data_IF_342800949595
#
_entry.id   IF_342800949595
#
_cell.length_a   1.000
_cell.length_b   1.000
_cell.length_c   1.000
_cell.angle_alpha   90.00
_cell.angle_beta   90.00
_cell.angle_gamma   90.00
#
_symmetry.space_group_name_H-M   'P 1'
#
loop_
_entity.id
_entity.type
_entity.pdbx_description
1 polymer ?
#
# COMPACT_ATOMS: atom_id res chain seq x y z
N UNK A 1 -33.61 -5.68 -9.96
CA UNK A 1 -33.99 -6.15 -10.95
C UNK A 1 -31.85 -5.97 -11.36
N UNK A 2 -31.25 -7.09 -10.87
CA UNK A 2 -30.26 -7.58 -11.19
C UNK A 2 -29.95 -7.63 -12.82
N UNK A 3 -29.61 -6.94 -13.63
CA UNK A 3 -29.34 -7.78 -15.50
C UNK A 3 -28.22 -8.83 -14.71
N UNK A 4 -28.54 -10.36 -15.85
CA UNK A 4 -27.97 -11.10 -15.73
C UNK A 4 -26.29 -11.30 -15.92
N UNK A 5 -25.49 -10.61 -15.59
CA UNK A 5 -24.14 -10.06 -15.92
C UNK A 5 -23.43 -11.49 -15.80
N UNK A 6 -23.19 -11.50 -17.08
CA UNK A 6 -22.38 -12.67 -17.12
C UNK A 6 -21.11 -12.58 -17.21
N UNK A 7 -20.56 -13.00 -15.72
CA UNK A 7 -19.68 -12.54 -15.10
C UNK A 7 -18.35 -13.28 -15.87
N UNK A 8 -18.77 -14.34 -16.20
CA UNK A 8 -17.54 -15.14 -17.09
C UNK A 8 -16.79 -14.59 -18.47
N UNK A 9 -17.68 -14.04 -19.09
CA UNK A 9 -17.69 -13.02 -20.38
C UNK A 9 -16.96 -11.59 -19.31
N UNK A 10 -17.39 -11.23 -18.28
CA UNK A 10 -16.61 -10.01 -18.29
C UNK A 10 -15.43 -10.03 -17.76
N UNK A 11 -15.07 -11.14 -17.49
CA UNK A 11 -14.06 -11.71 -16.94
C UNK A 11 -12.90 -12.09 -18.03
N UNK A 12 -13.18 -12.72 -19.21
CA UNK A 12 -12.41 -12.75 -20.84
C UNK A 12 -12.20 -11.44 -21.16
N UNK A 13 -13.04 -10.83 -20.70
CA UNK A 13 -13.17 -9.45 -21.48
C UNK A 13 -11.78 -8.72 -20.81
N UNK A 14 -11.54 -8.40 -19.20
CA UNK A 14 -11.25 -8.23 -18.38
C UNK A 14 -9.30 -8.46 -18.75
N UNK A 15 -9.47 -9.90 -18.78
CA UNK A 15 -8.33 -10.47 -19.18
C UNK A 15 -7.51 -10.59 -20.33
N UNK A 16 -8.53 -9.70 -21.69
CA UNK A 16 -8.16 -9.38 -22.71
C UNK A 16 -7.88 -8.26 -22.92
N UNK A 17 -7.44 -7.83 -22.02
CA UNK A 17 -6.94 -6.34 -21.64
C UNK A 17 -8.55 -4.99 -21.64
N UNK A 18 -9.01 -5.56 -21.55
CA UNK A 18 -10.56 -4.86 -21.48
C UNK A 18 -11.08 -3.96 -19.95
N UNK A 19 -11.88 -3.23 -19.87
CA UNK A 19 -11.82 -2.71 -18.51
C UNK A 19 -12.60 -3.77 -17.58
N UNK A 20 -11.99 -3.37 -16.50
CA UNK A 20 -12.14 -3.86 -15.43
C UNK A 20 -13.45 -3.68 -14.62
N UNK A 21 -14.34 -2.22 -15.09
CA UNK A 21 -14.95 -1.99 -14.41
C UNK A 21 -16.00 -2.53 -13.55
N UNK A 22 -17.04 -3.56 -14.64
CA UNK A 22 -18.20 -4.09 -14.25
C UNK A 22 -17.38 -5.15 -13.87
N UNK A 23 -16.52 -6.21 -12.93
CA UNK A 23 -16.16 -6.42 -12.28
C UNK A 23 -15.77 -5.72 -10.98
N UNK A 24 -15.32 -4.99 -10.71
CA UNK A 24 -14.92 -3.97 -9.28
C UNK A 24 -17.01 -3.64 -9.22
N UNK A 25 -17.59 -3.11 -10.33
CA UNK A 25 -19.06 -2.76 -9.92
C UNK A 25 -19.72 -4.26 -8.95
N UNK A 26 -19.46 -5.80 -9.42
CA UNK A 26 -19.77 -6.74 -9.13
C UNK A 26 -19.37 -7.53 -7.66
N UNK A 27 -18.28 -6.77 -7.32
CA UNK A 27 -17.81 -6.96 -5.98
C UNK A 27 -17.29 -8.47 -5.69
N UNK A 28 -18.31 -8.97 -4.52
CA UNK A 28 -17.73 -10.05 -3.70
C UNK A 28 -18.25 -11.44 -4.53
N UNK A 29 -19.34 -11.12 -5.47
CA UNK A 29 -19.52 -12.32 -6.79
C UNK A 29 -18.63 -12.51 -7.66
N UNK A 30 -17.61 -11.65 -7.65
CA UNK A 30 -16.88 -11.52 -9.26
C UNK A 30 -15.28 -11.66 -8.52
N UNK A 31 -15.20 -11.80 -7.15
CA UNK A 31 -14.19 -12.58 -6.32
C UNK A 31 -14.12 -14.06 -6.21
N UNK A 32 -15.52 -14.21 -6.13
CA UNK A 32 -15.53 -15.99 -5.85
C UNK A 32 -15.21 -16.41 -6.88
N UNK A 33 -15.58 -15.92 -7.74
CA UNK A 33 -14.88 -16.82 -9.20
C UNK A 33 -13.69 -16.34 -9.75
N UNK A 34 -13.14 -14.79 -9.69
CA UNK A 34 -11.60 -14.79 -9.85
C UNK A 34 -10.89 -15.88 -8.81
N UNK A 35 -11.38 -16.27 -8.12
CA UNK A 35 -10.54 -17.25 -6.72
C UNK A 35 -10.61 -18.74 -7.41
N UNK A 36 -11.80 -19.01 -7.88
CA UNK A 36 -11.73 -20.31 -8.56
C UNK A 36 -10.69 -20.33 -10.12
N UNK A 37 -10.97 -19.36 -10.73
CA UNK A 37 -10.40 -19.27 -12.03
C UNK A 37 -8.50 -19.37 -11.39
N UNK A 38 -8.04 -18.11 -10.43
CA UNK A 38 -6.69 -18.33 -10.00
C UNK A 38 -6.45 -19.81 -9.21
N UNK A 39 -7.13 -20.55 -8.98
CA UNK A 39 -6.70 -21.42 -8.27
C UNK A 39 -6.35 -22.68 -9.30
N UNK A 40 -7.26 -22.56 -10.69
CA UNK A 40 -7.33 -23.47 -11.91
C UNK A 40 -6.23 -23.06 -12.71
N UNK A 41 -5.84 -21.79 -12.67
CA UNK A 41 -4.99 -21.21 -13.65
C UNK A 41 -3.55 -21.85 -13.39
N UNK A 42 -2.96 -22.37 -14.95
CA UNK A 42 -1.94 -23.14 -14.78
C UNK A 42 -0.48 -22.10 -15.26
N UNK A 43 -0.61 -21.05 -15.86
CA UNK A 43 0.48 -20.32 -16.64
C UNK A 43 0.75 -19.18 -15.24
N UNK A 44 1.79 -18.48 -15.55
CA UNK A 44 1.98 -17.66 -14.58
C UNK A 44 1.15 -16.27 -14.97
N UNK A 45 1.69 -16.17 -16.38
CA UNK A 45 0.68 -15.11 -16.28
C UNK A 45 -0.73 -14.80 -16.21
N UNK A 46 -1.41 -15.92 -16.57
CA UNK A 46 -2.82 -16.06 -15.55
C UNK A 46 -2.85 -15.94 -14.58
N UNK A 47 -2.08 -16.23 -13.80
CA UNK A 47 -1.88 -15.76 -12.40
C UNK A 47 -1.82 -14.63 -12.05
N UNK A 48 -1.02 -13.79 -12.41
CA UNK A 48 -0.24 -12.31 -12.13
C UNK A 48 -1.90 -11.73 -13.06
N UNK A 49 -2.65 -12.03 -13.78
CA UNK A 49 -3.84 -11.22 -14.48
C UNK A 49 -4.80 -11.32 -13.41
N UNK A 50 -4.78 -12.70 -13.13
CA UNK A 50 -5.81 -13.05 -11.85
C UNK A 50 -5.93 -12.05 -10.87
N UNK A 51 -4.73 -12.20 -10.27
CA UNK A 51 -4.29 -11.41 -8.87
C UNK A 51 -4.50 -9.88 -9.30
N UNK A 52 -4.22 -9.42 -10.78
CA UNK A 52 -4.33 -8.11 -10.53
C UNK A 52 -5.96 -7.56 -10.37
N UNK A 53 -6.42 -8.23 -11.59
CA UNK A 53 -8.28 -8.39 -11.46
C UNK A 53 -8.92 -8.54 -9.74
N UNK A 54 -8.46 -9.27 -8.78
CA UNK A 54 -8.76 -9.40 -7.36
C UNK A 54 -8.30 -7.97 -6.72
N UNK A 55 -7.03 -7.40 -7.12
CA UNK A 55 -6.46 -6.35 -6.64
C UNK A 55 -7.29 -5.24 -6.92
N UNK A 56 -8.09 -5.13 -8.66
CA UNK A 56 -9.06 -4.03 -9.01
C UNK A 56 -10.20 -4.45 -7.98
N UNK A 57 -10.88 -5.45 -8.05
CA UNK A 57 -11.90 -5.37 -7.40
C UNK A 57 -12.24 -4.92 -5.71
N UNK A 58 -11.00 -5.64 -5.49
CA UNK A 58 -11.07 -5.39 -4.15
C UNK A 58 -11.57 -5.85 -2.94
N UNK A 59 -12.27 -6.06 -1.66
CA UNK A 59 -12.67 -6.47 -0.71
C UNK A 59 -11.81 -7.37 0.25
N UNK A 60 -12.28 -7.50 1.47
CA UNK A 60 -11.85 -8.73 2.60
C UNK A 60 -11.62 -9.85 2.06
N UNK A 61 -12.73 -10.36 1.21
CA UNK A 61 -12.80 -11.76 0.83
C UNK A 61 -11.55 -11.98 -0.28
N UNK A 62 -11.10 -11.11 -1.11
CA UNK A 62 -10.02 -11.01 -2.32
C UNK A 62 -8.55 -11.00 -1.64
N UNK A 63 -8.47 -11.05 -0.05
CA UNK A 63 -6.90 -11.48 0.64
C UNK A 63 -6.80 -13.09 -0.03
N UNK A 64 -7.63 -14.05 1.19
CA UNK A 64 -7.18 -15.54 0.91
C UNK A 64 -7.02 -16.12 -0.53
N UNK A 65 -7.87 -15.63 -1.68
CA UNK A 65 -6.99 -16.15 -2.62
C UNK A 65 -5.53 -16.08 -3.38
N UNK A 66 -5.31 -14.46 -2.65
CA UNK A 66 -3.96 -14.13 -2.86
C UNK A 66 -2.75 -14.77 -2.19
N UNK A 67 -2.85 -14.97 -1.10
CA UNK A 67 -1.70 -15.20 0.22
C UNK A 67 -1.10 -16.14 -0.44
N UNK A 68 -1.47 -17.31 -1.20
CA UNK A 68 -0.67 -18.66 -1.45
C UNK A 68 0.51 -17.37 -2.67
N UNK A 69 0.48 -17.06 -3.47
CA UNK A 69 1.22 -16.38 -4.64
C UNK A 69 2.29 -15.21 -3.58
N UNK A 70 1.90 -14.73 -2.30
CA UNK A 70 2.91 -13.55 -1.81
C UNK A 70 4.80 -13.94 -1.50
N UNK A 71 4.95 -15.49 -1.83
CA UNK A 71 6.04 -16.05 -1.77
C UNK A 71 6.38 -16.99 -2.85
N UNK A 72 5.78 -16.43 -4.07
CA UNK A 72 5.75 -17.07 -5.44
C UNK A 72 6.99 -17.27 -5.74
N UNK A 73 7.79 -18.44 -6.36
CA UNK A 73 9.15 -18.61 -6.77
C UNK A 73 9.56 -17.29 -7.82
N UNK A 74 8.23 -17.52 -8.77
CA UNK A 74 8.46 -16.25 -10.13
C UNK A 74 7.95 -14.71 -9.43
N UNK A 75 9.07 -13.47 -9.84
CA UNK A 75 9.31 -12.32 -9.13
C UNK A 75 7.99 -11.55 -9.40
N UNK A 76 7.26 -12.23 -10.68
CA UNK A 76 6.28 -10.32 -11.41
C UNK A 76 5.20 -11.11 -10.39
N UNK A 77 4.60 -12.21 -9.86
CA UNK A 77 3.96 -13.14 -9.53
C UNK A 77 3.66 -12.44 -8.42
N UNK A 78 5.12 -12.74 -7.57
CA UNK A 78 5.50 -12.42 -6.41
C UNK A 78 5.00 -11.24 -5.70
N UNK A 79 6.08 -10.26 -6.57
CA UNK A 79 5.05 -8.43 -6.78
C UNK A 79 3.97 -8.28 -6.80
N UNK A 80 3.11 -9.03 -7.79
CA UNK A 80 2.01 -8.38 -7.78
C UNK A 80 0.97 -9.06 -6.17
N UNK A 81 1.35 -10.44 -5.85
CA UNK A 81 0.84 -10.67 -4.98
C UNK A 81 0.87 -10.23 -3.92
N UNK A 82 1.93 -9.79 -3.60
CA UNK A 82 2.71 -8.90 -2.34
C UNK A 82 1.72 -7.49 -2.10
N UNK A 83 1.69 -6.80 -3.10
CA UNK A 83 0.97 -5.82 -3.53
C UNK A 83 -0.31 -5.79 -3.10
N UNK A 84 -0.79 -6.99 -3.81
CA UNK A 84 -2.29 -6.63 -3.30
C UNK A 84 -2.73 -7.04 -2.27
N UNK A 85 -1.60 -8.30 -1.26
CA UNK A 85 -2.05 -8.44 -0.21
C UNK A 85 -1.89 -6.99 0.82
N UNK A 86 -0.92 -6.27 0.54
CA UNK A 86 -0.65 -5.02 1.10
C UNK A 86 -2.11 -4.33 1.07
N UNK A 87 -2.17 -3.88 0.17
CA UNK A 87 -3.44 -3.24 -0.77
C UNK A 87 -5.07 -3.36 0.32
N UNK A 88 -4.91 -4.96 0.20
CA UNK A 88 -6.55 -5.28 0.86
C UNK A 88 -6.19 -5.07 2.43
N UNK A 89 -5.16 -5.77 2.77
CA UNK A 89 -5.31 -5.12 4.53
C UNK A 89 -4.98 -3.71 4.92
N UNK A 90 -4.43 -2.47 4.33
CA UNK A 90 -4.37 -1.28 4.41
C UNK A 90 -6.20 -0.82 4.11
N UNK A 91 -6.99 -1.24 3.00
CA UNK A 91 -7.99 -0.89 3.01
C UNK A 91 -9.21 -0.94 3.90
N UNK A 92 -8.82 -2.85 4.94
CA UNK A 92 -9.83 -3.35 5.90
C UNK A 92 -9.68 -4.09 6.40
N UNK A 93 -7.84 -3.39 7.41
CA UNK A 93 -7.43 -3.94 8.20
C UNK A 93 -6.61 -5.27 8.36
N UNK A 94 -6.14 -5.75 9.46
CA UNK A 94 -6.13 -6.77 9.58
C UNK A 94 -7.17 -8.02 9.34
N UNK A 95 -7.05 -9.17 8.46
CA UNK A 95 -8.03 -10.15 8.48
C UNK A 95 -8.73 -10.68 9.92
N UNK A 96 -9.78 -11.73 9.76
CA UNK A 96 -9.69 -12.45 10.61
C UNK A 96 -9.66 -14.00 10.73
N UNK A 97 -9.57 -14.89 11.84
CA UNK A 97 -9.24 -16.45 11.66
C UNK A 97 -9.86 -16.73 10.80
N UNK A 98 -9.55 -17.88 10.16
CA UNK A 98 -8.49 -18.68 9.63
C UNK A 98 -7.76 -17.71 8.78
N UNK A 99 -7.72 -16.89 8.17
CA UNK A 99 -7.15 -15.97 6.96
C UNK A 99 -5.86 -15.16 7.68
N UNK A 100 -6.36 -14.36 8.79
CA UNK A 100 -5.07 -14.28 9.26
C UNK A 100 -3.89 -15.09 10.11
N UNK A 101 -4.13 -16.59 10.28
CA UNK A 101 -3.35 -17.00 10.29
C UNK A 101 -2.56 -17.67 9.08
N UNK A 102 -3.07 -17.68 8.19
CA UNK A 102 -2.90 -18.05 7.50
C UNK A 102 -1.69 -16.63 6.39
N UNK A 103 -2.29 -15.22 6.38
CA UNK A 103 -0.98 -14.31 6.07
C UNK A 103 -0.02 -14.27 7.00
N UNK A 104 -0.23 -14.57 8.39
CA UNK A 104 1.17 -14.46 9.26
C UNK A 104 2.12 -15.88 8.94
N UNK A 105 1.50 -16.53 8.56
CA UNK A 105 2.33 -18.01 8.01
C UNK A 105 3.01 -17.45 6.82
N UNK A 106 2.67 -17.05 5.81
CA UNK A 106 2.57 -16.81 4.31
C UNK A 106 4.02 -15.87 4.59
N UNK A 107 3.84 -14.64 4.89
CA UNK A 107 4.11 -13.18 5.38
C UNK A 107 5.49 -13.94 6.08
N UNK A 108 5.52 -14.83 7.23
CA UNK A 108 6.56 -15.59 7.67
C UNK A 108 7.92 -16.12 6.95
N UNK A 109 7.41 -17.11 5.75
CA UNK A 109 7.97 -17.51 4.55
C UNK A 109 8.70 -16.83 3.98
N UNK A 110 7.76 -15.99 3.68
CA UNK A 110 8.48 -14.65 2.39
C UNK A 110 9.31 -13.77 2.89
N UNK A 111 9.16 -13.00 4.17
CA UNK A 111 10.35 -12.23 5.25
C UNK A 111 11.36 -13.09 4.84
N UNK A 112 11.40 -14.18 5.39
CA UNK A 112 12.89 -14.82 5.45
C UNK A 112 14.01 -15.10 4.04
N UNK A 113 13.23 -14.38 2.77
CA UNK A 113 13.50 -14.67 1.41
C UNK A 113 14.64 -13.17 1.05
N UNK A 114 15.73 -13.54 0.74
CA UNK A 114 16.78 -11.85 0.57
C UNK A 114 15.84 -11.12 -0.09
N UNK A 115 15.01 -11.22 -1.10
CA UNK A 115 14.31 -10.71 -1.73
C UNK A 115 12.81 -10.50 -1.72
N UNK A 116 12.58 -10.66 -0.44
CA UNK A 116 11.23 -10.00 0.05
C UNK A 116 10.76 -8.59 -0.98
N UNK A 117 9.57 -8.56 -1.14
CA UNK A 117 8.96 -8.01 -1.94
C UNK A 117 8.59 -6.24 -0.50
N UNK A 118 8.37 -4.81 -1.19
CA UNK A 118 7.58 -3.77 -0.45
C UNK A 118 6.99 -4.38 -0.23
N UNK A 119 6.07 -4.96 -0.13
CA UNK A 119 4.64 -5.57 -0.07
C UNK A 119 4.45 -5.88 1.25
N UNK A 120 5.47 -7.25 1.51
CA UNK A 120 5.89 -7.97 2.25
C UNK A 120 7.00 -7.61 3.54
N UNK A 121 7.08 -6.53 3.19
CA UNK A 121 8.26 -5.96 4.25
C UNK A 121 7.47 -5.18 5.36
N UNK A 122 6.71 -4.22 4.54
CA UNK A 122 5.02 -3.84 5.27
C UNK A 122 4.34 -4.43 5.63
N UNK A 123 3.92 -6.05 5.24
CA UNK A 123 2.85 -6.83 5.92
C UNK A 123 4.09 -7.34 7.31
N UNK A 124 4.90 -7.46 7.34
CA UNK A 124 5.66 -7.95 8.69
C UNK A 124 5.11 -6.55 9.83
N UNK A 125 4.93 -5.99 10.09
CA UNK A 125 4.30 -5.33 10.77
C UNK A 125 3.11 -5.63 11.60
N UNK A 126 2.21 -6.74 10.99
CA UNK A 126 0.80 -7.25 11.57
C UNK A 126 1.18 -8.50 11.93
N UNK A 127 2.67 -8.87 11.53
CA UNK A 127 3.02 -10.61 11.89
C UNK A 127 3.62 -10.27 13.12
N UNK A 128 3.64 -11.19 14.26
CA UNK A 128 4.21 -11.27 15.82
C UNK A 128 5.42 -11.93 15.59
N UNK A 129 6.55 -11.64 15.91
CA UNK A 129 7.98 -12.41 16.23
C UNK A 129 8.46 -12.29 14.78
N UNK A 130 7.96 -11.25 14.21
CA UNK A 130 8.75 -10.51 12.87
C UNK A 130 10.11 -10.32 12.78
N UNK A 131 10.32 -9.26 13.81
CA UNK A 131 11.30 -8.30 14.42
C UNK A 131 12.66 -8.76 14.04
N UNK A 132 12.99 -10.09 14.34
CA UNK A 132 14.32 -10.90 13.94
C UNK A 132 14.41 -10.36 12.64
N UNK A 133 13.42 -11.32 11.75
CA UNK A 133 13.36 -11.55 10.25
C UNK A 133 13.66 -10.04 9.15
N UNK A 134 12.78 -9.23 10.01
CA UNK A 134 12.59 -7.63 9.64
C UNK A 134 13.84 -6.99 9.61
N UNK A 135 14.41 -7.23 10.69
CA UNK A 135 15.91 -6.77 11.38
C UNK A 135 17.18 -7.07 10.29
N UNK A 136 17.11 -8.19 9.19
CA UNK A 136 18.09 -8.52 8.81
C UNK A 136 17.74 -8.06 7.19
N UNK A 137 16.61 -7.06 7.40
CA UNK A 137 16.31 -6.00 6.36
C UNK A 137 17.30 -5.30 5.95
N UNK A 138 17.21 -4.12 7.46
CA UNK A 138 17.53 -2.37 7.78
C UNK A 138 18.74 -2.46 6.96
N UNK A 139 19.78 -3.11 6.69
CA UNK A 139 20.79 -2.62 5.56
C UNK A 139 20.75 -3.03 4.24
N UNK A 140 19.35 -3.35 3.74
CA UNK A 140 18.70 -3.60 2.54
C UNK A 140 18.96 -2.42 1.21
N UNK A 141 19.82 -2.24 0.59
CA UNK A 141 20.00 -1.24 0.00
C UNK A 141 19.00 -1.37 -1.61
N UNK A 142 18.37 -2.75 -1.74
CA UNK A 142 17.43 -3.44 -2.70
C UNK A 142 16.65 -2.19 -3.30
N UNK A 143 16.07 -2.01 -4.28
CA UNK A 143 14.78 -1.06 -4.16
C UNK A 143 13.75 -1.59 -4.65
N UNK A 144 12.71 -1.34 -3.84
CA UNK A 144 11.60 -2.10 -3.72
C UNK A 144 10.06 -1.03 -3.64
N UNK A 145 8.92 -1.74 -4.64
CA UNK A 145 7.91 -1.08 -4.37
C UNK A 145 6.87 -1.89 -3.41
N UNK A 146 5.94 -0.77 -2.75
CA UNK A 146 4.33 -1.77 -1.88
C UNK A 146 3.82 -1.58 -3.27
N UNK A 147 3.85 -1.19 -3.90
CA UNK A 147 2.72 -1.35 -5.24
C UNK A 147 3.10 -0.78 -6.09
N UNK A 148 2.83 -1.25 -7.63
CA UNK A 148 3.28 -1.01 -8.85
C UNK A 148 3.26 0.61 -9.15
N UNK A 149 2.53 1.06 -9.20
CA UNK A 149 2.42 2.40 -9.24
C UNK A 149 3.34 3.79 -8.34
N UNK A 150 3.80 2.87 -7.12
CA UNK A 150 4.03 3.88 -6.07
C UNK A 150 5.62 3.94 -6.48
N UNK A 151 6.33 5.05 -5.93
CA UNK A 151 7.78 5.17 -5.81
C UNK A 151 8.46 4.20 -5.68
N UNK A 152 9.98 3.52 -5.78
CA UNK A 152 11.17 2.61 -5.81
C UNK A 152 11.77 3.09 -4.22
N UNK A 153 12.16 2.51 -3.33
CA UNK A 153 12.52 3.07 -1.94
C UNK A 153 13.82 2.01 -1.52
N UNK A 154 14.54 1.81 -0.62
CA UNK A 154 15.37 0.71 -0.35
C UNK A 154 14.77 -0.10 0.64
N UNK A 155 14.75 -1.65 0.75
CA UNK A 155 13.95 -2.23 1.58
C UNK A 155 14.15 -1.86 2.65
N UNK A 156 15.41 -0.96 2.84
CA UNK A 156 15.55 -1.07 4.33
C UNK A 156 14.54 0.09 4.79
N UNK A 157 14.05 1.00 4.38
CA UNK A 157 13.30 1.80 4.72
C UNK A 157 11.75 1.20 4.83
N UNK A 158 11.31 0.35 3.86
CA UNK A 158 9.80 -0.73 4.20
C UNK A 158 10.39 -1.50 5.55
N UNK A 159 11.44 -2.13 5.86
CA UNK A 159 12.22 -3.09 6.99
C UNK A 159 11.69 -2.32 8.20
N UNK A 160 12.11 -0.60 8.52
CA UNK A 160 11.93 0.41 9.28
C UNK A 160 10.41 0.39 9.96
N UNK A 161 10.15 0.96 8.78
CA UNK A 161 8.59 1.13 8.98
C UNK A 161 7.76 -0.05 9.34
N UNK A 162 8.05 -1.04 9.28
CA UNK A 162 7.36 -2.19 9.55
C UNK A 162 7.58 -2.45 11.05
N UNK A 163 9.12 -2.52 11.46
CA UNK A 163 9.59 -2.93 12.97
C UNK A 163 9.34 -1.14 13.88
N UNK A 164 9.24 -0.37 13.11
CA UNK A 164 8.53 1.05 13.86
C UNK A 164 7.16 0.77 14.80
N UNK A 165 6.31 0.31 13.89
CA UNK A 165 4.77 -0.29 13.82
C UNK A 165 4.64 -1.58 14.79
N UNK A 166 5.83 -2.81 14.89
CA UNK A 166 5.68 -3.60 16.00
C UNK A 166 6.25 -2.82 17.25
N UNK A 167 7.11 -1.73 17.59
CA UNK A 167 7.27 -1.03 18.33
C UNK A 167 8.48 -1.05 18.85
N UNK A 168 9.35 -0.62 17.55
CA UNK A 168 10.90 -1.18 17.92
C UNK A 168 11.44 0.37 17.79
N UNK A 169 12.32 0.63 19.31
CA UNK A 169 12.51 2.05 19.26
C UNK A 169 14.00 2.56 18.81
N UNK A 170 14.43 1.63 18.42
CA UNK A 170 15.88 2.34 17.59
C UNK A 170 15.03 2.62 15.91
N UNK A 171 14.09 1.74 15.24
CA UNK A 171 13.73 2.16 14.14
C UNK A 171 12.82 3.26 13.42
N UNK A 172 12.08 3.37 15.19
CA UNK A 172 11.18 4.49 15.68
C UNK A 172 12.39 5.98 15.49
N UNK A 173 13.16 5.94 16.42
CA UNK A 173 14.30 6.59 16.24
C UNK A 173 15.39 7.11 14.78
N UNK A 174 15.41 5.96 14.22
CA UNK A 174 16.33 5.83 12.80
C UNK A 174 14.94 6.86 11.60
N UNK A 175 14.01 6.72 11.77
CA UNK A 175 13.05 7.27 11.13
C UNK A 175 12.76 8.93 11.38
N UNK A 176 12.57 9.18 12.36
CA UNK A 176 12.59 10.02 12.87
C UNK A 176 13.87 11.13 12.47
N UNK A 177 15.01 10.62 12.32
CA UNK A 177 16.28 11.01 11.89
C UNK A 177 16.16 11.22 10.24
N UNK A 178 15.84 10.41 9.65
CA UNK A 178 15.44 10.42 8.11
C UNK A 178 14.64 11.52 7.34
N UNK A 179 13.59 11.13 7.97
CA UNK A 179 12.52 12.42 7.17
C UNK A 179 12.67 13.25 7.29
N UNK A 180 13.59 13.86 7.62
CA UNK A 180 14.20 15.78 7.71
C UNK A 180 14.38 15.67 6.63
N UNK A 181 15.38 14.55 6.19
CA UNK A 181 16.26 14.77 4.81
C UNK A 181 15.64 13.40 3.89
N UNK A 182 14.59 12.77 3.79
CA UNK A 182 14.00 11.87 2.91
C UNK A 182 13.76 12.53 1.73
N UNK A 183 14.41 11.93 0.64
CA UNK A 183 13.74 12.73 -0.61
C UNK A 183 12.45 12.10 -0.99
N UNK A 184 12.08 12.80 -1.92
CA UNK A 184 10.55 12.85 -2.44
C UNK A 184 9.59 11.38 -2.50
N UNK A 185 10.61 10.31 -3.24
CA UNK A 185 9.89 9.27 -3.60
C UNK A 185 9.86 8.20 -1.66
N UNK A 186 10.88 8.42 -0.67
CA UNK A 186 10.94 7.97 0.32
C UNK A 186 9.79 8.92 1.59
N UNK A 187 9.22 10.08 1.09
CA UNK A 187 8.04 10.91 1.65
C UNK A 187 6.95 10.19 1.12
N UNK A 188 6.97 9.85 0.16
CA UNK A 188 5.34 9.60 -0.63
C UNK A 188 5.34 8.11 -0.18
N UNK A 189 6.47 7.49 -0.74
CA UNK A 189 6.39 5.97 0.22
C UNK A 189 5.91 5.82 1.47
N UNK A 190 6.09 6.58 2.26
CA UNK A 190 5.83 6.37 3.99
C UNK A 190 4.58 6.79 4.26
N UNK A 191 4.16 8.57 3.34
CA UNK A 191 2.71 8.64 2.61
C UNK A 191 1.78 7.25 2.39
N UNK A 192 2.29 6.65 1.78
CA UNK A 192 1.23 5.06 1.07
C UNK A 192 1.19 4.65 2.49
N UNK A 193 2.08 4.23 3.05
CA UNK A 193 2.13 3.12 4.26
C UNK A 193 1.77 3.98 5.49
N UNK A 194 1.15 4.77 5.62
CA UNK A 194 0.70 5.95 6.74
C UNK A 194 -0.21 5.08 7.64
N UNK A 195 -0.97 4.48 7.17
CA UNK A 195 -2.01 3.41 7.84
C UNK A 195 -0.92 1.94 8.78
N UNK A 196 -0.04 2.37 8.92
CA UNK A 196 1.19 1.44 9.69
C UNK A 196 1.51 2.16 10.20
N UNK A 197 1.66 3.14 10.42
CA UNK A 197 2.43 4.39 11.49
C UNK A 197 1.35 4.61 12.65
N UNK A 198 1.93 4.24 13.58
CA UNK A 198 1.16 4.37 14.63
C UNK A 198 1.71 5.70 15.90
N UNK A 199 3.10 5.52 15.51
CA UNK A 199 3.88 6.28 16.63
C UNK A 199 3.52 7.87 15.99
N UNK A 200 3.03 9.09 17.23
CA UNK A 200 2.34 10.44 17.15
C UNK A 200 3.64 10.93 16.99
N UNK A 201 4.66 10.40 17.14
CA UNK A 201 6.13 11.55 17.11
C UNK A 201 6.50 11.35 15.68
N UNK A 202 6.24 10.00 14.60
CA UNK A 202 6.93 9.65 13.37
C UNK A 202 5.61 10.55 12.57
N UNK A 203 4.73 10.81 13.01
CA UNK A 203 3.44 11.32 11.90
C UNK A 203 3.49 12.78 12.44
N UNK A 204 4.22 13.46 13.20
CA UNK A 204 4.42 15.08 13.35
C UNK A 204 5.49 15.12 12.12
N UNK A 205 6.36 13.83 12.85
CA UNK A 205 7.60 14.72 11.73
C UNK A 205 7.16 14.45 10.04
N UNK A 206 6.48 13.12 9.87
CA UNK A 206 6.30 13.62 8.26
C UNK A 206 5.55 13.90 8.09
N UNK A 207 4.73 14.69 8.96
CA UNK A 207 3.68 15.71 8.20
C UNK A 207 4.30 17.01 8.44
N UNK A 208 5.16 17.40 9.26
CA UNK A 208 5.93 18.74 9.16
C UNK A 208 7.13 18.34 7.61
N UNK A 209 7.85 17.19 7.88
CA UNK A 209 8.56 17.74 6.20
C UNK A 209 7.94 17.22 5.07
N UNK A 210 6.75 16.46 5.28
CA UNK A 210 6.11 16.29 3.56
C UNK A 210 4.92 17.55 3.47
N UNK A 211 4.52 18.16 4.12
CA UNK A 211 3.60 19.36 3.82
C UNK A 211 4.24 20.51 3.09
N UNK A 212 5.57 20.80 3.68
CA UNK A 212 6.31 21.90 3.74
C UNK A 212 7.46 21.52 2.12
N UNK A 213 7.11 20.25 1.38
CA UNK A 213 8.12 19.88 0.56
C UNK A 213 6.95 20.21 -0.62
N UNK A 214 7.74 21.08 -1.53
CA UNK A 214 7.34 21.47 -2.92
C UNK A 214 7.99 20.51 -4.22
N UNK A 215 8.89 19.77 -3.37
CA UNK A 215 9.29 18.38 -4.53
C UNK A 215 8.61 18.31 -5.02
N UNK A 216 8.59 17.96 -6.84
CA UNK A 216 7.13 17.54 -7.61
C UNK A 216 7.46 16.50 -7.73
N UNK A 217 6.35 15.67 -7.85
CA UNK A 217 5.86 14.18 -7.90
C UNK A 217 5.03 14.07 -9.52
N UNK A 218 4.96 12.33 -9.87
CA UNK A 218 4.26 11.95 -10.88
C UNK A 218 3.55 11.40 -9.91
N UNK A 219 2.81 11.17 -9.02
CA UNK A 219 1.77 10.82 -8.51
C UNK A 219 0.10 11.58 -8.86
N UNK A 220 -0.55 10.12 -9.53
CA UNK A 220 -1.92 11.00 -9.83
C UNK A 220 -2.21 11.39 -10.78
N UNK A 221 -1.01 12.30 -11.73
CA UNK A 221 -1.02 13.01 -12.81
C UNK A 221 -0.28 12.56 -14.26
N UNK A 222 -0.94 12.53 -15.40
CA UNK A 222 0.36 12.47 -16.57
C UNK A 222 1.66 13.13 -16.66
N UNK A 223 2.89 12.42 -16.93
CA UNK A 223 4.10 13.17 -16.90
C UNK A 223 3.94 14.48 -17.48
N UNK A 224 4.74 15.93 -17.08
CA UNK A 224 4.41 17.04 -17.93
C UNK A 224 3.07 17.74 -17.99
N UNK A 225 2.40 17.35 -17.26
CA UNK A 225 1.54 18.62 -16.48
C UNK A 225 2.13 19.76 -15.90
N UNK A 226 1.78 20.77 -16.21
CA UNK A 226 1.96 22.36 -14.86
C UNK A 226 0.85 22.94 -14.66
N UNK A 227 0.59 23.48 -13.31
CA UNK A 227 1.91 22.88 -12.29
C UNK A 227 2.22 21.61 -12.18
N UNK A 228 2.99 21.22 -11.59
CA UNK A 228 3.14 19.94 -11.26
C UNK A 228 2.78 19.66 -9.74
N UNK A 229 2.04 18.56 -9.31
CA UNK A 229 1.67 17.82 -8.48
C UNK A 229 2.94 18.05 -7.41
N UNK A 230 2.89 17.95 -6.02
CA UNK A 230 4.40 18.19 -5.16
C UNK A 230 3.92 17.27 -3.90
N UNK A 231 4.91 16.64 -3.45
CA UNK A 231 5.22 16.08 -2.31
C UNK A 231 3.78 16.58 -0.82
N UNK A 232 3.36 17.66 -1.04
CA UNK A 232 2.86 18.10 -0.20
C UNK A 232 1.38 17.92 -0.60
N UNK A 233 1.10 17.94 -1.73
CA UNK A 233 -0.18 18.03 -2.22
C UNK A 233 -0.52 16.19 -1.93
N UNK A 234 0.00 14.90 -2.40
CA UNK A 234 0.13 13.66 -1.33
C UNK A 234 -0.41 13.85 0.09
N UNK A 235 0.56 14.67 0.53
CA UNK A 235 0.59 14.64 2.30
C UNK A 235 -0.62 14.86 2.77
N UNK A 236 -1.68 15.91 1.82
CA UNK A 236 -3.11 16.31 2.44
C UNK A 236 -3.92 15.54 2.54
N UNK A 237 -3.59 14.33 0.97
CA UNK A 237 -4.88 13.34 0.60
C UNK A 237 -4.31 12.70 1.88
N UNK A 238 -3.13 12.09 2.21
CA UNK A 238 -3.18 10.97 2.72
C UNK A 238 -3.20 11.36 4.75
N UNK A 239 -3.46 12.31 4.64
CA UNK A 239 -3.78 12.26 6.53
C UNK A 239 -4.95 12.95 6.46
N UNK A 240 -5.48 13.65 5.66
CA UNK A 240 -7.39 13.98 5.41
C UNK A 240 -7.48 12.70 5.62
N UNK A 241 -7.23 11.67 4.73
CA UNK A 241 -7.79 10.16 4.80
C UNK A 241 -7.52 9.43 5.76
N UNK A 242 -6.62 9.22 6.30
CA UNK A 242 -5.71 8.25 7.56
C UNK A 242 -6.35 8.77 8.76
N UNK A 243 -7.04 10.43 8.98
CA UNK A 243 -7.25 10.68 10.36
C UNK A 243 -8.22 11.10 10.31
N UNK A 244 -9.40 10.98 9.03
CA UNK A 244 -10.79 11.05 8.83
C UNK A 244 -11.16 13.32 9.08
N UNK A 245 -10.06 13.67 8.67
CA UNK A 245 -10.28 15.02 9.04
C UNK A 245 -11.30 15.62 8.23
N UNK A 246 -11.32 16.61 8.96
CA UNK A 246 -13.08 17.55 7.59
C UNK A 246 -12.52 19.23 7.48
N UNK A 247 -11.51 19.03 6.71
CA UNK A 247 -11.08 20.68 5.71
C UNK A 247 -12.46 21.17 5.50
N UNK A 248 -11.89 22.23 5.00
CA UNK A 248 -12.81 23.62 4.97
C UNK A 248 -13.42 23.47 3.37
N UNK A 249 -12.05 22.63 2.96
CA UNK A 249 -11.97 22.55 1.26
C UNK A 249 -12.17 21.13 0.70
N UNK A 250 -12.89 21.02 -0.49
CA UNK A 250 -12.96 19.73 -1.09
C UNK A 250 -11.61 18.83 -1.18
N UNK A 251 -11.51 17.52 -0.39
CA UNK A 251 -10.69 16.59 -0.98
C UNK A 251 -10.83 16.19 -2.41
N UNK A 252 -9.73 16.11 -3.59
CA UNK A 252 -10.05 15.57 -4.53
C UNK A 252 -8.88 14.62 -4.86
N UNK A 253 -8.59 13.19 -5.24
CA UNK A 253 -7.49 12.66 -5.63
C UNK A 253 -6.62 13.51 -7.15
N UNK A 254 -5.57 13.35 -6.48
CA UNK A 254 -4.54 13.85 -7.42
C UNK A 254 -4.44 15.74 -7.97
N UNK A 255 -5.48 16.31 -6.61
CA UNK A 255 -5.60 17.67 -7.33
C UNK A 255 -3.96 18.57 -6.59
N UNK A 256 -3.98 19.45 -6.74
CA UNK A 256 -2.64 20.70 -6.59
C UNK A 256 -3.73 21.64 -5.18
N UNK A 257 -3.37 21.29 -4.01
CA UNK A 257 -3.60 22.37 -2.64
C UNK A 257 -2.87 23.78 -2.41
N UNK A 258 -3.07 24.88 -2.19
CA UNK A 258 -3.12 26.09 -1.94
C UNK A 258 -2.21 25.56 -0.54
N UNK A 259 -1.10 26.82 -0.32
CA UNK A 259 -0.37 27.06 0.34
C UNK A 259 -1.64 26.84 1.60
N UNK A 260 -2.65 27.97 1.92
CA UNK A 260 -3.77 28.08 3.17
C UNK A 260 -4.31 26.72 3.29
N UNK A 261 -4.55 25.65 2.15
CA UNK A 261 -5.19 24.46 2.41
C UNK A 261 -4.35 23.59 2.92
N UNK A 262 -2.48 23.74 2.56
CA UNK A 262 -1.87 22.95 3.23
C UNK A 262 -1.30 23.40 4.85
N UNK A 263 -1.83 24.58 5.13
CA UNK A 263 -1.21 24.88 6.39
C UNK A 263 -2.57 25.22 6.99
N UNK A 264 -4.03 24.83 6.53
CA UNK A 264 -5.12 23.97 7.48
C UNK A 264 -4.83 23.20 7.72
N UNK A 265 -4.59 22.06 7.11
CA UNK A 265 -4.25 21.03 7.11
C UNK A 265 -3.65 20.52 7.91
N UNK A 266 -2.52 21.10 8.23
CA UNK A 266 -1.22 20.85 9.18
C UNK A 266 -1.62 21.44 10.16
N UNK A 267 -2.88 22.54 10.65
CA UNK A 267 -3.45 22.51 12.16
C UNK A 267 -4.10 21.29 12.26
N UNK A 268 -4.92 21.36 11.42
CA UNK A 268 -5.91 20.22 12.09
C UNK A 268 -5.44 18.32 12.50
N UNK A 269 -4.14 18.32 11.32
CA UNK A 269 -2.97 17.68 12.32
C UNK A 269 -2.72 17.49 13.88
N UNK A 270 -2.18 18.50 13.81
CA UNK A 270 -1.69 19.04 15.22
C UNK A 270 -2.56 19.16 16.02
N UNK A 271 -4.30 19.12 16.03
CA UNK A 271 -4.89 18.99 16.76
C UNK A 271 -5.52 18.10 16.84
N UNK A 272 -5.30 16.73 16.27
CA UNK A 272 -5.69 14.98 15.96
C UNK A 272 -4.68 14.61 16.07
N UNK A 273 -3.59 14.94 16.81
CA UNK A 273 -2.19 13.69 16.85
C UNK A 273 -1.93 13.96 18.36
N UNK A 274 -1.54 12.96 19.24
CA UNK A 274 -1.20 13.44 20.62
C UNK A 274 0.17 14.02 20.25
N UNK A 275 0.59 14.58 21.31
CA UNK A 275 1.75 15.18 20.85
C UNK A 275 3.03 14.22 22.25
#
# INVERSE_FOLDING_TARGET
MADDMNLEAVIETALAGGSSKALVEAGPAAVALLAVRLAAAETIDAKSNLVDLLAAVGGAEALAPVLPYVGAPDPDLRARASAAALKFVLAHGPPADPVATQLRTTVMAALAAPDAEGGVLLLGALVPGAEAVLSAHLSGTRLVKAQPQEPTVPAGLAARLALSALGDGQARTSLLTQIPQADPDSLVFMLKALPLIDAPEVLHALSASALASDAPVGDGRPSGLTPAREVADVAVEAFVARLSLTPSFAIKPGAIYTAEQRAETARLIAGSIPN
#
